data_IF_779191867548
#
_entry.id   IF_779191867548
#
_cell.length_a   1.000
_cell.length_b   1.000
_cell.length_c   1.000
_cell.angle_alpha   90.00
_cell.angle_beta   90.00
_cell.angle_gamma   90.00
#
_symmetry.space_group_name_H-M   'P 1'
#
loop_
_entity.id
_entity.type
_entity.pdbx_description
1 polymer ?
#
# COMPACT_ATOMS: atom_id res chain seq x y z
N UNK A 1 3.48 -10.22 21.34
CA UNK A 1 3.55 -11.52 20.38
C UNK A 1 3.53 -10.67 19.25
N UNK A 2 4.28 -9.71 18.23
CA UNK A 2 4.03 -8.83 16.91
C UNK A 2 3.19 -9.33 15.50
N UNK A 3 2.32 -9.44 16.36
CA UNK A 3 1.41 -10.48 14.80
C UNK A 3 1.35 -9.47 13.38
N UNK A 4 2.39 -8.61 13.24
CA UNK A 4 2.59 -7.18 12.28
C UNK A 4 3.04 -7.93 11.22
N UNK A 5 3.73 -8.68 11.26
CA UNK A 5 4.12 -9.47 9.89
C UNK A 5 3.62 -10.19 9.29
N UNK A 6 2.52 -11.52 9.91
CA UNK A 6 1.69 -11.62 8.73
C UNK A 6 0.56 -11.36 8.47
N UNK A 7 -0.27 -10.02 8.85
CA UNK A 7 -1.05 -9.11 8.75
C UNK A 7 -0.53 -8.43 6.87
N UNK A 8 0.42 -7.79 7.43
CA UNK A 8 1.30 -6.99 5.99
C UNK A 8 1.97 -8.01 4.89
N UNK A 9 2.16 -9.14 4.97
CA UNK A 9 2.64 -10.29 4.22
C UNK A 9 1.22 -10.27 3.20
N UNK A 10 -0.17 -10.67 4.02
CA UNK A 10 -0.96 -11.33 3.64
C UNK A 10 -1.56 -9.94 2.64
N UNK A 11 -1.54 -9.10 3.24
CA UNK A 11 -1.86 -7.62 2.66
C UNK A 11 -1.08 -7.29 1.14
N UNK A 12 0.15 -7.32 1.48
CA UNK A 12 1.10 -7.31 0.15
C UNK A 12 0.89 -8.22 -1.20
N UNK A 13 0.71 -9.05 -0.38
CA UNK A 13 -0.22 -10.71 -1.52
C UNK A 13 -1.14 -10.51 -1.48
N UNK A 14 -2.28 -10.10 -1.36
CA UNK A 14 -3.95 -9.81 -1.50
C UNK A 14 -3.58 -8.14 -2.78
N UNK A 15 -2.36 -7.07 -2.72
CA UNK A 15 -2.42 -6.02 -3.51
C UNK A 15 -1.42 -6.82 -4.38
N UNK A 16 -0.32 -7.55 -4.52
CA UNK A 16 0.03 -8.07 -6.04
C UNK A 16 -0.73 -8.98 -6.55
N UNK A 17 -2.01 -9.52 -6.05
CA UNK A 17 -3.03 -10.12 -6.62
C UNK A 17 -4.13 -9.30 -7.54
N UNK A 18 -4.02 -7.95 -6.71
CA UNK A 18 -5.20 -7.17 -7.24
C UNK A 18 -4.94 -6.22 -8.37
N UNK A 19 -5.79 -6.09 -9.30
CA UNK A 19 -5.75 -5.48 -10.51
C UNK A 19 -5.03 -4.06 -10.22
N UNK A 20 -4.87 -3.50 -10.74
CA UNK A 20 -3.66 -2.39 -11.01
C UNK A 20 -5.29 -1.11 -10.75
N UNK A 21 -5.76 -0.51 -11.13
CA UNK A 21 -7.37 -0.40 -10.74
C UNK A 21 -8.12 -0.42 -9.66
N UNK A 22 -7.69 -1.52 -8.76
CA UNK A 22 -8.45 -1.13 -7.42
C UNK A 22 -7.54 -1.48 -5.80
N UNK A 23 -5.87 -1.64 -6.73
CA UNK A 23 -4.89 -1.46 -5.84
C UNK A 23 -4.51 -0.21 -5.16
N UNK A 24 -4.87 0.74 -5.86
CA UNK A 24 -4.74 1.98 -5.35
C UNK A 24 -6.01 2.14 -3.89
N UNK A 25 -6.97 1.62 -4.11
CA UNK A 25 -7.51 1.45 -2.83
C UNK A 25 -7.40 1.62 -1.52
N UNK A 26 -5.80 0.61 -1.59
CA UNK A 26 -5.25 0.14 -0.41
C UNK A 26 -3.79 0.83 0.00
N UNK A 27 -3.58 2.04 -0.53
CA UNK A 27 -2.68 2.70 -0.23
C UNK A 27 -3.31 3.72 0.95
N UNK A 28 -4.05 4.12 1.57
CA UNK A 28 -4.14 4.31 2.73
C UNK A 28 -4.31 3.50 3.69
N UNK A 29 -4.24 1.90 3.49
CA UNK A 29 -4.36 0.92 4.60
C UNK A 29 -2.39 0.69 4.50
N UNK A 30 -2.53 0.53 3.53
CA UNK A 30 -0.37 0.60 3.91
C UNK A 30 0.09 1.51 4.38
N UNK A 31 -0.55 2.66 3.95
CA UNK A 31 0.24 3.66 4.81
C UNK A 31 0.43 4.05 6.62
N UNK A 32 -1.01 3.41 6.79
CA UNK A 32 -1.34 3.01 8.23
C UNK A 32 -0.35 2.26 8.56
N UNK A 33 0.32 0.95 8.05
CA UNK A 33 0.76 -0.01 8.56
C UNK A 33 2.29 0.44 8.55
N UNK A 34 2.60 0.85 7.54
CA UNK A 34 4.07 1.53 7.71
C UNK A 34 4.30 2.80 8.83
N UNK A 35 3.38 3.49 8.80
CA UNK A 35 3.11 4.57 9.66
C UNK A 35 3.16 3.76 11.42
N UNK A 36 2.33 2.54 11.44
CA UNK A 36 2.61 1.89 12.65
C UNK A 36 3.78 0.98 12.55
N UNK A 37 4.48 0.94 12.17
CA UNK A 37 5.72 0.09 12.03
C UNK A 37 6.55 0.87 12.25
N UNK A 38 6.63 2.29 11.53
CA UNK A 38 7.43 3.27 12.08
C UNK A 38 7.55 3.43 13.41
N UNK A 39 6.26 3.60 13.99
CA UNK A 39 6.14 4.35 15.59
C UNK A 39 6.26 2.97 16.53
N UNK A 40 6.37 1.66 16.03
CA UNK A 40 6.84 0.75 16.59
C UNK A 40 8.55 0.66 17.05
N UNK A 41 8.77 1.31 15.75
CA UNK A 41 10.41 1.37 15.67
C UNK A 41 10.95 -0.14 14.74
N UNK A 42 10.02 -0.95 13.63
CA UNK A 42 9.77 -1.47 13.49
C UNK A 42 10.49 -1.21 11.96
N UNK A 43 11.20 -2.34 11.33
CA UNK A 43 11.68 -1.95 9.96
C UNK A 43 10.70 -2.26 8.97
N UNK A 44 10.25 -1.20 8.25
CA UNK A 44 9.57 -1.38 7.07
C UNK A 44 10.17 -2.24 5.79
N UNK A 45 9.18 -3.31 5.29
CA UNK A 45 10.45 -3.61 4.18
C UNK A 45 10.45 -3.01 2.89
N UNK A 46 10.98 -2.83 2.06
CA UNK A 46 11.47 -2.92 0.89
C UNK A 46 10.56 -2.74 -0.30
N UNK A 47 9.67 -3.85 -0.31
CA UNK A 47 8.36 -4.01 -0.66
C UNK A 47 7.43 -3.46 -0.83
N UNK A 48 7.10 -3.31 0.93
CA UNK A 48 5.87 -2.07 1.24
C UNK A 48 6.08 -1.06 0.97
N UNK A 49 7.50 -0.26 1.01
CA UNK A 49 7.35 0.89 0.57
C UNK A 49 7.55 1.36 -0.65
N UNK A 50 8.08 0.06 -1.47
CA UNK A 50 8.05 0.19 -3.36
C UNK A 50 6.32 -0.17 -3.65
N UNK A 51 5.59 -1.09 -3.01
CA UNK A 51 3.80 -0.90 -3.46
C UNK A 51 3.18 -0.13 -2.88
N UNK A 52 3.82 1.12 -2.01
CA UNK A 52 2.83 2.28 -1.50
C UNK A 52 3.65 3.08 -2.93
N UNK A 53 4.35 3.24 -2.91
CA UNK A 53 4.97 4.13 -4.16
C UNK A 53 4.15 3.64 -5.41
N UNK A 54 3.92 2.78 -5.74
CA UNK A 54 3.57 2.83 -6.97
C UNK A 54 1.91 3.25 -7.22
N UNK A 55 1.80 2.50 -5.87
CA UNK A 55 -0.03 3.03 -5.74
C UNK A 55 -0.72 4.49 -5.53
N UNK A 56 0.85 4.98 -5.18
CA UNK A 56 0.49 6.47 -5.35
C UNK A 56 0.59 7.32 -6.73
N UNK A 57 1.05 6.61 -7.48
CA UNK A 57 1.71 6.81 -8.90
C UNK A 57 0.03 6.59 -9.73
N UNK A 58 -0.66 5.39 -9.19
CA UNK A 58 -1.78 4.51 -9.81
C UNK A 58 -2.96 5.22 -9.06
N UNK A 59 -2.99 6.03 -8.03
CA UNK A 59 -4.07 6.57 -7.77
C UNK A 59 -4.14 8.27 -7.82
N UNK A 60 -2.93 8.86 -8.34
CA UNK A 60 -2.23 10.23 -9.34
C UNK A 60 -2.91 9.90 -10.62
N UNK A 61 -2.72 8.98 -11.39
CA UNK A 61 -3.29 8.79 -12.94
C UNK A 61 -4.72 8.08 -12.89
N UNK A 62 -5.24 7.48 -11.72
CA UNK A 62 -6.88 7.28 -11.69
C UNK A 62 -7.77 8.69 -11.55
N UNK A 63 -7.07 9.63 -10.78
CA UNK A 63 -7.49 10.82 -10.31
C UNK A 63 -7.78 11.87 -11.65
N UNK A 64 -6.82 11.38 -12.22
CA UNK A 64 -6.52 12.83 -13.36
C UNK A 64 -7.37 11.74 -14.66
N UNK A 65 -6.95 10.50 -14.88
CA UNK A 65 -8.29 9.94 -15.94
C UNK A 65 -9.46 9.84 -16.15
N UNK A 66 -10.03 10.54 -14.33
CA UNK A 66 -11.66 10.58 -14.55
C UNK A 66 -11.91 12.37 -14.39
N UNK A 67 -11.01 12.93 -15.09
CA UNK A 67 -11.05 14.81 -15.66
C UNK A 67 -12.01 14.50 -17.18
N UNK A 68 -13.06 14.73 -16.71
CA UNK A 68 -14.09 14.93 -18.40
C UNK A 68 -13.21 16.31 -19.01
N UNK A 69 -13.03 16.35 -20.08
CA UNK A 69 -12.38 17.52 -20.91
C UNK A 69 -14.13 18.08 -21.52
#
# INVERSE_FOLDING_TARGET
MTNTTPEMDRLSAQISQADSQTRYRYEPQVRRVIERLNAEGEAVPAATKRLHEELLREAIEAQFDNMPV
#
